data_IF_823705303458
#
_entry.id   IF_823705303458
#
_cell.length_a   1.000
_cell.length_b   1.000
_cell.length_c   1.000
_cell.angle_alpha   90.00
_cell.angle_beta   90.00
_cell.angle_gamma   90.00
#
_symmetry.space_group_name_H-M   'P 1'
#
loop_
_entity.id
_entity.type
_entity.pdbx_description
1 polymer ?
#
# COMPACT_ATOMS: atom_id res chain seq x y z
N UNK A 1 15.68 -2.60 -47.44
CA UNK A 1 14.37 -3.12 -47.23
C UNK A 1 13.46 -2.21 -46.13
N UNK A 2 12.32 -1.72 -47.05
CA UNK A 2 11.57 -0.69 -46.39
C UNK A 2 10.43 -1.47 -45.67
N UNK A 3 9.83 -1.37 -44.12
CA UNK A 3 8.78 -1.75 -44.07
C UNK A 3 7.30 -1.40 -44.31
N UNK A 4 6.65 -2.78 -44.68
CA UNK A 4 5.62 -1.94 -45.03
C UNK A 4 4.96 -1.54 -43.75
N UNK A 5 3.88 -0.42 -44.18
CA UNK A 5 2.91 0.24 -43.16
C UNK A 5 2.38 -0.65 -42.80
N UNK A 6 1.20 -1.70 -43.17
CA UNK A 6 0.64 -2.73 -42.31
C UNK A 6 1.51 -3.70 -41.35
N UNK A 7 2.68 -3.93 -41.80
CA UNK A 7 3.81 -4.55 -40.69
C UNK A 7 4.20 -4.03 -39.53
N UNK A 8 4.15 -2.35 -39.91
CA UNK A 8 4.62 -1.42 -38.83
C UNK A 8 3.39 -1.19 -37.92
N UNK A 9 2.59 -1.55 -38.71
CA UNK A 9 1.10 -0.84 -37.44
C UNK A 9 1.06 -2.44 -36.79
N UNK A 10 0.97 -3.85 -37.48
CA UNK A 10 0.99 -4.79 -36.20
C UNK A 10 1.97 -5.10 -35.23
N UNK A 11 3.06 -4.33 -35.40
CA UNK A 11 4.40 -4.16 -34.51
C UNK A 11 4.05 -3.39 -33.28
N UNK A 12 3.27 -2.00 -33.82
CA UNK A 12 2.78 -1.39 -32.97
C UNK A 12 1.18 -1.85 -31.65
N UNK A 13 0.47 -2.65 -32.50
CA UNK A 13 -0.24 -3.38 -31.73
C UNK A 13 0.21 -4.23 -30.81
N UNK A 14 1.29 -5.08 -31.26
CA UNK A 14 1.69 -6.23 -30.32
C UNK A 14 2.44 -5.86 -28.98
N UNK A 15 3.22 -4.38 -29.38
CA UNK A 15 3.76 -3.26 -28.79
C UNK A 15 2.65 -2.63 -27.45
N UNK A 16 1.62 -2.94 -28.02
CA UNK A 16 0.19 -2.06 -27.03
C UNK A 16 0.19 -3.39 -26.21
N UNK A 17 0.01 -4.44 -26.66
CA UNK A 17 -0.63 -5.69 -26.02
C UNK A 17 0.03 -6.43 -24.81
N UNK A 18 1.66 -6.23 -25.37
CA UNK A 18 2.28 -6.43 -24.41
C UNK A 18 2.95 -5.09 -22.63
N UNK A 19 2.66 -3.70 -23.45
CA UNK A 19 1.87 -2.49 -22.50
C UNK A 19 1.02 -2.93 -21.98
N UNK A 20 0.56 -3.52 -22.17
CA UNK A 20 -1.47 -3.18 -21.15
C UNK A 20 -1.04 -4.99 -20.38
N UNK A 21 -0.94 -5.66 -20.62
CA UNK A 21 -0.38 -6.86 -20.05
C UNK A 21 0.44 -6.36 -18.77
N UNK A 22 1.65 -5.88 -19.00
CA UNK A 22 2.69 -4.90 -18.20
C UNK A 22 1.82 -4.63 -16.96
N UNK A 23 1.21 -3.63 -17.65
CA UNK A 23 0.21 -2.68 -16.68
C UNK A 23 -0.80 -3.43 -15.77
N UNK A 24 -1.24 -5.10 -16.41
CA UNK A 24 -1.78 -5.48 -15.52
C UNK A 24 -1.12 -6.35 -14.46
N UNK A 25 -0.13 -6.80 -15.00
CA UNK A 25 0.55 -7.98 -14.41
C UNK A 25 1.05 -6.61 -12.41
N UNK A 26 1.80 -5.11 -13.11
CA UNK A 26 1.77 -4.55 -11.83
C UNK A 26 0.84 -4.13 -11.23
N UNK A 27 -0.21 -4.26 -11.30
CA UNK A 27 -1.19 -3.80 -11.29
C UNK A 27 -1.77 -5.29 -9.82
N UNK A 28 -1.88 -6.34 -10.62
CA UNK A 28 -2.01 -7.48 -9.72
C UNK A 28 -0.42 -7.66 -8.75
N UNK A 29 0.41 -7.29 -8.96
CA UNK A 29 1.32 -7.27 -7.70
C UNK A 29 1.13 -6.49 -6.51
N UNK A 30 0.33 -5.52 -7.20
CA UNK A 30 0.14 -4.03 -6.00
C UNK A 30 -0.85 -4.86 -5.37
N UNK A 31 -1.64 -5.37 -5.71
CA UNK A 31 -3.06 -5.68 -5.38
C UNK A 31 -2.96 -6.94 -3.80
N UNK A 32 -1.76 -8.15 -4.62
CA UNK A 32 -1.02 -8.98 -3.37
C UNK A 32 -0.28 -8.20 -2.17
N UNK A 33 0.78 -7.19 -2.44
CA UNK A 33 1.49 -6.38 -1.57
C UNK A 33 0.18 -5.90 -0.46
N UNK A 34 -0.60 -4.94 -1.18
CA UNK A 34 -2.14 -5.03 -0.12
C UNK A 34 -2.05 -6.19 1.17
N UNK A 35 -2.58 -7.40 0.25
CA UNK A 35 -2.86 -8.26 0.64
C UNK A 35 -2.15 -9.23 1.97
N UNK A 36 -0.87 -8.87 1.67
CA UNK A 36 -0.30 -9.48 2.64
C UNK A 36 0.39 -8.47 3.82
N UNK A 37 0.25 -7.42 3.49
CA UNK A 37 0.03 -6.16 4.50
C UNK A 37 -1.49 -6.57 5.60
N UNK A 38 -2.73 -6.77 5.20
CA UNK A 38 -3.41 -7.34 5.69
C UNK A 38 -3.28 -8.90 6.73
N UNK A 39 -2.65 -9.62 5.95
CA UNK A 39 -2.45 -11.06 6.81
C UNK A 39 -1.30 -10.61 7.88
N UNK A 40 -0.73 -9.67 7.47
CA UNK A 40 0.91 -9.55 8.42
C UNK A 40 -0.04 -8.32 9.84
N UNK A 41 -0.79 -8.09 9.44
CA UNK A 41 -1.71 -7.15 10.15
C UNK A 41 -2.78 -8.14 11.14
N UNK A 42 -3.15 -8.51 10.22
CA UNK A 42 -4.19 -9.72 11.42
C UNK A 42 -3.10 -10.48 12.39
N UNK A 43 -1.83 -10.94 11.84
CA UNK A 43 -1.04 -11.48 13.10
C UNK A 43 -0.70 -10.90 14.02
N UNK A 44 -0.20 -9.72 13.46
CA UNK A 44 0.26 -8.45 14.67
C UNK A 44 -1.21 -8.32 15.75
N UNK A 45 -2.24 -7.89 15.22
CA UNK A 45 -3.37 -8.00 16.26
C UNK A 45 -3.72 -9.51 17.18
N UNK A 46 -3.22 -10.38 16.91
CA UNK A 46 -3.33 -11.20 17.59
C UNK A 46 -2.45 -11.91 17.91
N UNK A 47 -1.22 -12.50 17.79
CA UNK A 47 -0.31 -11.75 19.13
C UNK A 47 -0.38 -10.67 20.31
N UNK A 48 -0.84 -9.83 19.68
CA UNK A 48 -0.89 -8.49 20.75
C UNK A 48 -2.18 -8.73 21.37
N UNK A 49 -3.17 -9.32 21.26
CA UNK A 49 -4.02 -10.02 22.02
C UNK A 49 -4.18 -11.00 22.98
N UNK A 50 -3.25 -12.24 22.49
CA UNK A 50 -2.98 -13.18 23.07
C UNK A 50 -1.95 -12.90 24.31
N UNK A 51 -0.63 -11.94 23.93
CA UNK A 51 0.29 -11.71 24.78
C UNK A 51 -0.38 -10.79 25.99
N UNK A 52 -1.52 -9.85 25.76
CA UNK A 52 -2.57 -9.32 26.59
C UNK A 52 -3.13 -10.40 27.46
N UNK A 53 -3.82 -11.50 27.44
CA UNK A 53 -4.70 -12.33 27.87
C UNK A 53 -3.46 -13.32 28.65
N UNK A 54 -2.09 -13.32 28.15
CA UNK A 54 -1.21 -14.32 29.31
C UNK A 54 -0.83 -13.28 30.14
N UNK A 55 -0.98 -12.20 29.79
CA UNK A 55 -0.89 -10.94 31.36
C UNK A 55 1.29 -11.18 31.25
N UNK A 56 1.67 -11.20 30.17
CA UNK A 56 2.97 -11.03 29.91
C UNK A 56 3.62 -9.36 29.89
N UNK A 57 4.31 -9.21 30.61
CA UNK A 57 4.85 -7.27 30.99
C UNK A 57 6.31 -7.29 31.41
N UNK A 58 6.97 -6.14 30.33
CA UNK A 58 8.42 -5.87 30.46
C UNK A 58 8.54 -4.85 31.20
N UNK A 59 9.89 -5.16 32.16
CA UNK A 59 9.98 -3.53 33.06
C UNK A 59 10.52 -2.86 32.12
N UNK A 60 10.22 -1.27 31.98
CA UNK A 60 10.50 -0.35 31.20
C UNK A 60 10.46 0.79 31.94
N UNK A 61 11.18 1.94 32.21
CA UNK A 61 11.44 3.03 33.07
C UNK A 61 10.37 2.99 34.57
N UNK A 62 10.55 2.17 34.89
CA UNK A 62 9.98 1.62 36.62
C UNK A 62 8.84 1.25 36.63
N UNK A 63 7.71 0.70 34.72
CA UNK A 63 6.63 0.44 34.77
C UNK A 63 6.78 -0.94 34.54
N UNK A 64 5.76 -2.01 34.28
CA UNK A 64 5.44 -3.11 33.54
C UNK A 64 4.98 -2.77 32.63
N UNK A 65 5.12 -2.66 31.63
CA UNK A 65 4.66 -2.36 30.31
C UNK A 65 3.89 -3.73 29.47
N UNK A 66 2.81 -3.41 29.47
CA UNK A 66 2.09 -4.83 28.59
C UNK A 66 3.03 -5.10 26.98
N UNK A 67 3.36 -6.66 27.28
CA UNK A 67 4.12 -7.01 25.41
C UNK A 67 3.26 -6.46 24.26
N UNK A 68 1.84 -7.06 24.48
CA UNK A 68 1.46 -6.37 23.49
C UNK A 68 1.46 -5.01 22.90
N UNK A 69 2.11 -3.59 23.66
CA UNK A 69 2.21 -2.52 23.14
C UNK A 69 3.47 -2.56 21.82
N UNK A 70 4.57 -3.69 22.53
CA UNK A 70 5.84 -3.87 21.48
C UNK A 70 5.54 -4.17 20.18
N UNK A 71 4.42 -5.00 19.95
CA UNK A 71 4.33 -6.01 19.15
C UNK A 71 2.89 -5.21 18.04
N UNK A 72 2.41 -4.13 19.04
CA UNK A 72 1.07 -3.18 18.22
C UNK A 72 2.52 -2.24 17.49
N UNK A 73 3.43 -1.78 18.48
CA UNK A 73 4.25 -0.60 17.67
C UNK A 73 5.20 -1.44 16.44
N UNK A 74 5.85 -2.55 16.56
CA UNK A 74 6.20 -3.30 15.61
C UNK A 74 5.50 -3.54 14.30
N UNK A 75 4.29 -3.92 14.55
CA UNK A 75 3.06 -3.33 13.14
C UNK A 75 3.16 -2.50 12.61
N UNK A 76 3.03 -1.21 13.52
CA UNK A 76 2.72 0.26 12.93
C UNK A 76 4.50 -0.01 12.15
N UNK A 77 5.40 -0.17 12.34
CA UNK A 77 6.59 -0.30 11.83
C UNK A 77 6.32 -0.91 10.67
N UNK A 78 6.10 -1.97 10.70
CA UNK A 78 5.90 -2.91 9.14
C UNK A 78 5.07 -2.45 8.46
N UNK A 79 3.82 -1.92 8.64
CA UNK A 79 2.70 -1.44 7.91
C UNK A 79 3.33 -0.35 7.39
N UNK A 80 4.23 0.51 8.13
CA UNK A 80 5.18 1.67 6.93
C UNK A 80 5.75 0.97 6.17
N UNK A 81 6.65 -0.03 6.30
CA UNK A 81 7.37 -1.04 5.30
C UNK A 81 6.55 -0.99 4.28
N UNK A 82 5.12 -1.68 4.36
CA UNK A 82 4.31 -1.39 3.16
C UNK A 82 3.64 -0.66 2.74
N UNK A 83 3.56 0.42 3.42
CA UNK A 83 3.59 1.95 2.70
C UNK A 83 4.70 1.98 1.47
N UNK A 84 5.54 1.81 2.02
CA UNK A 84 6.85 2.47 1.45
C UNK A 84 6.74 1.49 0.15
N UNK A 85 6.19 0.19 0.42
CA UNK A 85 6.38 -0.61 -0.95
C UNK A 85 5.02 -0.56 -2.06
N UNK A 86 3.85 -0.32 -1.76
CA UNK A 86 3.04 0.06 -2.40
C UNK A 86 2.77 1.28 -2.66
N UNK A 87 2.75 2.28 -1.98
CA UNK A 87 2.81 3.99 -2.46
C UNK A 87 4.12 4.13 -3.02
N UNK A 88 5.07 3.98 -2.83
CA UNK A 88 6.85 4.62 -2.87
C UNK A 88 7.28 3.57 -4.52
N UNK A 89 7.42 2.62 -4.34
CA UNK A 89 7.62 2.04 -5.51
C UNK A 89 6.97 1.36 -6.63
N UNK A 90 5.55 0.66 -5.85
CA UNK A 90 4.83 -0.39 -7.44
C UNK A 90 3.98 0.81 -7.71
N UNK A 91 3.50 1.61 -7.13
CA UNK A 91 2.05 2.66 -7.84
C UNK A 91 2.88 3.86 -8.64
N UNK A 92 4.12 3.90 -8.55
CA UNK A 92 4.95 4.75 -9.78
C UNK A 92 5.13 3.48 -11.17
N UNK A 93 5.57 2.57 -10.91
CA UNK A 93 6.19 1.45 -12.21
C UNK A 93 4.45 1.00 -12.86
N UNK A 94 3.40 1.07 -12.23
CA UNK A 94 1.82 1.00 -12.83
C UNK A 94 1.69 2.09 -13.70
N UNK A 95 1.88 3.47 -12.68
CA UNK A 95 1.57 4.83 -13.65
C UNK A 95 2.68 4.64 -14.78
N UNK A 96 3.49 4.49 -14.80
CA UNK A 96 5.00 4.28 -15.88
C UNK A 96 4.34 3.89 -17.19
N UNK A 97 3.48 2.31 -16.81
CA UNK A 97 3.09 1.44 -17.61
C UNK A 97 1.87 2.12 -18.21
N UNK A 98 1.38 3.09 -17.71
CA UNK A 98 -0.22 3.48 -18.24
C UNK A 98 0.08 4.72 -18.81
N UNK A 99 1.07 5.32 -18.55
CA UNK A 99 1.56 6.81 -19.42
C UNK A 99 2.47 5.96 -20.83
N UNK A 100 2.57 5.02 -20.55
CA UNK A 100 3.57 4.47 -21.75
C UNK A 100 2.17 3.60 -22.61
N UNK A 101 1.32 3.30 -22.12
CA UNK A 101 0.39 2.52 -23.34
C UNK A 101 -0.53 4.41 -23.67
N UNK A 102 -0.77 5.02 -22.91
CA UNK A 102 -1.68 6.43 -23.55
C UNK A 102 -0.58 6.99 -25.27
N UNK A 103 0.89 7.01 -24.70
CA UNK A 103 1.33 7.41 -25.73
C UNK A 103 1.36 6.63 -27.12
N UNK A 104 1.39 5.09 -27.00
CA UNK A 104 0.73 4.07 -27.88
C UNK A 104 -0.32 4.14 -28.59
N UNK A 105 -1.13 4.48 -27.38
CA UNK A 105 -2.77 4.28 -28.24
C UNK A 105 -3.36 6.08 -28.94
N UNK A 106 -2.21 6.93 -28.52
CA UNK A 106 -2.24 7.79 -29.43
C UNK A 106 -1.77 7.74 -31.25
N UNK A 107 -1.11 6.95 -31.01
CA UNK A 107 0.17 6.71 -32.27
C UNK A 107 -1.17 5.51 -33.31
N UNK A 108 -1.41 4.66 -32.36
CA UNK A 108 -2.57 3.75 -33.04
C UNK A 108 -3.80 4.55 -33.31
N UNK A 109 -4.17 4.94 -33.02
CA UNK A 109 -5.28 5.81 -32.98
C UNK A 109 -5.46 6.77 -33.76
N UNK A 110 -4.43 7.15 -34.41
CA UNK A 110 -4.19 8.17 -35.91
C UNK A 110 -4.29 6.67 -37.09
N UNK A 111 -4.48 5.53 -36.58
CA UNK A 111 -4.31 4.42 -37.69
C UNK A 111 -5.74 3.84 -37.76
N UNK A 112 -6.14 3.45 -36.56
CA UNK A 112 -7.51 2.83 -36.06
C UNK A 112 -8.36 3.44 -35.83
N UNK A 113 -8.64 4.93 -36.02
CA UNK A 113 -9.68 6.26 -35.65
C UNK A 113 -10.21 5.60 -34.37
N UNK A 114 -9.80 5.45 -33.05
CA UNK A 114 -9.56 6.29 -31.69
C UNK A 114 -9.81 4.37 -31.08
N UNK A 115 -10.22 3.56 -31.57
CA UNK A 115 -10.24 2.01 -30.71
C UNK A 115 -9.59 1.60 -29.87
N UNK A 116 -8.53 2.73 -29.14
CA UNK A 116 -7.13 2.83 -28.40
C UNK A 116 -7.56 3.37 -27.34
N UNK A 117 -8.68 2.92 -26.34
CA UNK A 117 -8.54 4.03 -24.69
C UNK A 117 -8.72 3.65 -23.77
N UNK A 118 -7.99 1.83 -24.10
CA UNK A 118 -7.60 1.05 -22.12
C UNK A 118 -6.78 1.80 -21.44
N UNK A 119 -5.60 2.64 -21.37
CA UNK A 119 -4.92 2.99 -20.61
C UNK A 119 -5.13 4.23 -20.34
N UNK A 120 -5.79 5.19 -21.21
CA UNK A 120 -6.20 6.56 -20.92
C UNK A 120 -7.39 7.05 -20.21
N UNK A 121 -8.55 5.58 -20.24
CA UNK A 121 -9.51 5.68 -19.79
C UNK A 121 -9.18 5.42 -18.02
N UNK A 122 -8.06 4.27 -17.92
CA UNK A 122 -7.66 4.06 -16.51
C UNK A 122 -7.32 5.49 -16.09
N UNK A 123 -6.90 6.35 -16.74
CA UNK A 123 -5.99 7.35 -15.89
C UNK A 123 -6.93 7.99 -15.50
N UNK A 124 -7.69 8.63 -16.81
CA UNK A 124 -9.05 9.37 -16.70
C UNK A 124 -10.14 9.20 -15.19
N UNK A 125 -10.48 7.82 -15.50
CA UNK A 125 -11.36 7.39 -14.05
C UNK A 125 -10.70 7.53 -12.84
N UNK A 126 -9.24 7.10 -12.62
CA UNK A 126 -8.18 7.39 -11.76
C UNK A 126 -8.61 8.73 -11.13
N UNK A 127 -8.54 9.63 -12.31
CA UNK A 127 -8.54 11.18 -11.72
C UNK A 127 -9.90 11.91 -11.28
N UNK A 128 -10.98 11.13 -11.72
CA UNK A 128 -12.53 11.42 -11.42
C UNK A 128 -13.11 11.55 -9.58
N UNK A 129 -12.06 10.19 -8.78
CA UNK A 129 -12.21 10.36 -8.02
C UNK A 129 -12.88 11.54 -6.93
N UNK A 130 -13.71 11.57 -5.81
CA UNK A 130 -14.10 12.71 -4.67
C UNK A 130 -14.17 11.74 -3.44
N UNK A 131 -13.89 12.35 -2.71
CA UNK A 131 -14.25 12.31 -1.21
C UNK A 131 -14.70 13.49 -0.97
N UNK A 132 -15.73 13.42 -0.26
CA UNK A 132 -16.45 14.60 0.24
C UNK A 132 -16.53 15.65 -0.24
N UNK A 133 -16.65 15.20 -1.52
CA UNK A 133 -16.80 16.55 -2.54
C UNK A 133 -15.83 17.19 -3.31
N UNK A 134 -14.24 16.68 -3.06
CA UNK A 134 -13.16 17.34 -3.36
C UNK A 134 -12.74 16.37 -3.88
N UNK A 135 -11.85 16.74 -4.95
CA UNK A 135 -11.28 15.78 -5.69
C UNK A 135 -9.43 15.37 -5.36
N UNK A 136 -9.89 14.06 -5.21
CA UNK A 136 -8.85 13.21 -3.89
C UNK A 136 -7.68 12.35 -5.29
N UNK A 137 -6.40 13.25 -5.67
CA UNK A 137 -5.59 12.32 -6.61
C UNK A 137 -5.02 10.88 -5.97
N UNK A 138 -4.92 10.27 -6.77
CA UNK A 138 -4.35 8.62 -6.62
C UNK A 138 -3.60 8.76 -5.24
N UNK A 139 -2.20 9.91 -5.11
CA UNK A 139 -0.85 9.29 -4.24
C UNK A 139 -2.21 9.70 -2.61
N UNK A 140 -2.96 10.82 -2.71
CA UNK A 140 -3.58 11.37 -1.54
C UNK A 140 -4.43 10.30 -0.90
N UNK A 141 -4.86 9.91 -1.76
CA UNK A 141 -5.92 8.36 -1.56
C UNK A 141 -5.03 7.31 -1.08
N UNK A 142 -3.91 7.09 -1.30
CA UNK A 142 -3.23 5.92 -0.94
C UNK A 142 -2.45 6.77 0.51
N UNK A 143 -2.02 7.67 0.76
CA UNK A 143 -1.80 7.94 1.76
C UNK A 143 -2.54 8.38 2.92
N UNK A 144 -3.89 8.68 2.50
CA UNK A 144 -4.99 7.96 4.32
C UNK A 144 -4.73 7.02 4.40
N UNK A 145 -5.21 6.30 3.77
CA UNK A 145 -5.11 5.06 4.03
C UNK A 145 -4.41 4.46 4.65
N UNK A 146 -3.31 4.82 4.26
CA UNK A 146 -1.89 3.74 5.07
C UNK A 146 -1.84 4.77 6.63
N UNK A 147 -1.84 5.97 6.12
CA UNK A 147 -1.63 7.02 7.41
C UNK A 147 -2.67 6.33 9.07
N UNK A 148 -3.88 6.43 8.00
CA UNK A 148 -4.95 6.02 9.05
C UNK A 148 -4.83 4.41 9.25
N UNK A 149 -3.92 3.72 9.15
CA UNK A 149 -3.76 2.28 9.73
C UNK A 149 -2.59 2.48 10.74
N UNK A 150 -1.46 3.42 10.44
CA UNK A 150 -0.60 3.95 10.99
C UNK A 150 -1.01 4.30 12.70
N UNK A 151 -2.00 5.24 12.32
CA UNK A 151 -2.15 5.91 13.56
C UNK A 151 -3.17 4.92 14.08
N UNK A 152 -4.26 4.16 13.80
CA UNK A 152 -4.89 3.20 14.33
C UNK A 152 -3.98 2.49 15.39
N UNK A 153 -2.85 1.75 14.91
CA UNK A 153 -2.05 0.96 15.12
C UNK A 153 -0.74 1.28 16.81
N UNK A 154 -0.91 3.09 16.53
CA UNK A 154 -0.32 3.65 17.54
C UNK A 154 -1.15 4.32 18.50
N UNK A 155 -2.41 4.86 18.47
CA UNK A 155 -3.26 4.52 18.79
C UNK A 155 -3.56 3.51 19.94
N UNK A 156 -3.72 2.54 19.65
CA UNK A 156 -4.01 0.89 20.11
C UNK A 156 -2.56 0.64 21.13
N UNK A 157 -1.06 0.55 20.46
CA UNK A 157 0.27 0.82 21.46
C UNK A 157 -0.40 2.11 22.56
N UNK A 158 -0.39 3.04 22.29
CA UNK A 158 -0.94 3.98 23.69
C UNK A 158 -1.50 3.91 24.47
N UNK A 159 -2.93 2.85 24.06
CA UNK A 159 -3.76 3.03 25.00
C UNK A 159 -3.68 1.40 25.88
N UNK A 160 -2.42 0.83 25.01
CA UNK A 160 -2.26 -0.42 25.62
C UNK A 160 -1.11 -0.39 26.77
N UNK A 161 -0.05 0.94 26.62
CA UNK A 161 0.78 1.53 27.67
C UNK A 161 0.09 1.83 28.80
N UNK A 162 -1.31 2.25 28.46
CA UNK A 162 -1.75 3.55 29.65
C UNK A 162 -2.35 1.93 30.75
N UNK A 163 -2.31 0.71 30.22
CA UNK A 163 -2.35 -0.15 31.11
C UNK A 163 -0.97 -0.84 31.92
N UNK A 164 -0.05 0.35 32.07
CA UNK A 164 1.26 -0.10 32.82
C UNK A 164 1.35 -0.22 33.87
N UNK A 165 1.84 -1.00 34.81
CA UNK A 165 1.42 -0.81 36.26
C UNK A 165 2.86 -0.30 36.86
N UNK A 166 2.97 0.64 38.50
CA UNK A 166 4.08 0.50 38.64
C UNK A 166 4.93 -0.73 39.19
N UNK A 167 6.37 -1.03 38.93
CA UNK A 167 7.46 -1.56 39.49
C UNK A 167 7.26 -1.59 41.25
N UNK A 168 6.53 -2.64 41.97
CA UNK A 168 6.58 -2.48 43.40
C UNK A 168 8.31 -2.19 43.83
N UNK A 169 8.38 -1.02 44.64
CA UNK A 169 10.01 -1.05 45.29
C UNK A 169 9.87 -2.14 46.16
N UNK A 170 11.01 -2.63 46.24
CA UNK A 170 10.92 -3.69 47.29
C UNK A 170 11.67 -2.95 48.65
N UNK A 171 11.37 -3.30 49.85
CA UNK A 171 11.29 -2.06 50.82
C UNK A 171 13.02 -3.03 51.21
N UNK A 172 13.61 -1.56 51.55
CA UNK A 172 15.33 -1.51 51.32
C UNK A 172 15.34 -2.37 53.19
N UNK A 173 15.70 -4.06 53.09
CA UNK A 173 15.90 -4.34 54.72
C UNK A 173 17.09 -4.04 55.01
N UNK A 174 17.28 -2.69 56.08
CA UNK A 174 18.75 -1.91 56.44
C UNK A 174 18.85 -3.87 57.18
#
# INVERSE_FOLDING_TARGET
>A
MSMTEDKRAELMVDAWKTTVDTQRHFNDVAMKIRHFGFVILAAVIGAAGLSLRSGISLPVNGYNVPVGAFIMLFGAVVWLGIYFLDAKWYSPFLLGSVDTGINLEKKLNAIFDGCFTHSSDIKKRSNEVKLFGFHVDSRLRTMIFHFSMIISLILLTVLIVSMSTPIPQQPVTC
#
